data_IF_415693310618
#
_entry.id   IF_415693310618
#
_cell.length_a   1.000
_cell.length_b   1.000
_cell.length_c   1.000
_cell.angle_alpha   90.00
_cell.angle_beta   90.00
_cell.angle_gamma   90.00
#
_symmetry.space_group_name_H-M   'P 1'
#
loop_
_entity.id
_entity.type
_entity.pdbx_description
1 polymer ?
#
# COMPACT_ATOMS: atom_id res chain seq x y z
N UNK A 1 -66.76 -27.17 -3.00
CA UNK A 1 -65.18 -27.84 -2.92
C UNK A 1 -64.52 -27.08 -3.94
N UNK A 2 -63.66 -26.61 -3.62
CA UNK A 2 -61.92 -26.57 -4.72
C UNK A 2 -62.65 -25.04 -6.12
N UNK A 3 -62.18 -23.78 -5.35
CA UNK A 3 -61.74 -23.15 -6.43
C UNK A 3 -61.29 -21.44 -5.17
N UNK A 4 -59.99 -22.40 -4.61
CA UNK A 4 -59.00 -21.71 -3.53
C UNK A 4 -57.67 -21.43 -4.31
N UNK A 5 -57.39 -19.76 -4.69
CA UNK A 5 -56.02 -19.33 -4.15
C UNK A 5 -54.89 -19.99 -5.05
N UNK A 6 -54.80 -19.25 -6.22
CA UNK A 6 -53.12 -19.09 -6.71
C UNK A 6 -52.73 -17.94 -7.38
N UNK A 7 -52.85 -16.85 -6.68
CA UNK A 7 -52.84 -15.61 -7.78
C UNK A 7 -51.75 -14.39 -6.69
N UNK A 8 -50.87 -15.13 -5.66
CA UNK A 8 -50.02 -14.29 -5.23
C UNK A 8 -48.40 -14.94 -5.06
N UNK A 9 -48.00 -15.25 -5.87
CA UNK A 9 -46.41 -15.44 -5.68
C UNK A 9 -45.20 -14.44 -6.61
N UNK A 10 -45.55 -13.23 -6.36
CA UNK A 10 -44.75 -12.43 -7.25
C UNK A 10 -43.46 -12.65 -6.29
N UNK A 11 -42.40 -12.87 -7.08
CA UNK A 11 -41.29 -13.12 -6.81
C UNK A 11 -40.19 -11.94 -6.90
N UNK A 12 -40.13 -11.19 -5.45
CA UNK A 12 -39.25 -10.25 -5.24
C UNK A 12 -37.89 -10.59 -5.20
N UNK A 13 -37.47 -10.35 -6.68
CA UNK A 13 -36.10 -10.51 -6.58
C UNK A 13 -35.77 -9.10 -5.92
N UNK A 14 -35.13 -9.17 -4.88
CA UNK A 14 -34.68 -8.15 -4.13
C UNK A 14 -33.03 -7.76 -5.09
N UNK A 15 -33.45 -6.90 -5.57
CA UNK A 15 -31.90 -6.26 -6.71
C UNK A 15 -30.97 -5.93 -5.40
N UNK A 16 -30.06 -6.92 -4.35
CA UNK A 16 -29.00 -6.51 -3.57
C UNK A 16 -28.55 -5.54 -4.63
N UNK A 17 -28.55 -4.56 -4.63
CA UNK A 17 -27.59 -2.98 -5.22
C UNK A 17 -26.55 -3.30 -4.39
N UNK A 18 -25.55 -3.95 -5.39
CA UNK A 18 -23.79 -3.71 -5.17
C UNK A 18 -23.84 -2.34 -4.90
N UNK A 19 -23.69 -1.78 -3.75
CA UNK A 19 -23.30 -0.41 -3.52
C UNK A 19 -22.01 -0.45 -3.49
N UNK A 20 -21.33 -0.03 -4.94
CA UNK A 20 -20.08 0.38 -4.86
C UNK A 20 -19.75 1.35 -4.23
N UNK A 21 -19.12 1.80 -2.92
CA UNK A 21 -18.47 2.40 -1.93
C UNK A 21 -17.05 3.26 -3.02
N UNK A 22 -17.54 4.44 -2.70
CA UNK A 22 -16.84 5.46 -3.69
C UNK A 22 -15.48 5.46 -2.98
N UNK A 23 -14.68 4.88 -3.44
CA UNK A 23 -12.95 5.08 -2.72
C UNK A 23 -12.67 6.66 -2.66
N UNK A 24 -12.11 6.83 -1.52
CA UNK A 24 -11.38 7.96 -1.66
C UNK A 24 -10.20 8.53 -2.53
N UNK A 25 -10.31 9.50 -3.12
CA UNK A 25 -8.97 9.52 -4.00
C UNK A 25 -7.79 10.11 -3.79
N UNK A 26 -7.87 10.67 -1.97
CA UNK A 26 -6.94 10.48 -1.05
C UNK A 26 -6.99 10.47 0.28
N UNK A 27 -6.21 10.00 1.25
CA UNK A 27 -5.51 9.70 2.66
C UNK A 27 -4.81 10.55 3.17
N UNK A 28 -5.13 11.33 4.39
CA UNK A 28 -4.32 12.02 5.34
C UNK A 28 -4.06 10.96 6.41
N UNK A 29 -2.85 10.92 6.71
CA UNK A 29 -2.13 10.64 8.09
C UNK A 29 -1.53 11.45 8.88
N UNK A 30 -1.67 10.74 10.40
CA UNK A 30 -1.32 11.29 11.32
C UNK A 30 0.37 11.22 11.95
N UNK A 31 1.13 11.64 11.83
CA UNK A 31 2.60 10.88 12.05
C UNK A 31 3.46 11.89 13.52
N UNK A 32 1.79 12.23 14.59
CA UNK A 32 2.41 13.02 15.62
C UNK A 32 2.82 12.14 16.29
N UNK A 33 4.27 13.02 16.97
CA UNK A 33 5.20 11.96 17.90
C UNK A 33 5.75 11.05 17.09
N UNK A 34 6.32 11.53 15.78
CA UNK A 34 7.34 10.45 15.43
C UNK A 34 8.45 11.16 15.16
N UNK A 35 8.56 12.12 15.34
CA UNK A 35 10.08 12.90 15.54
C UNK A 35 10.38 13.81 16.66
N UNK A 36 12.07 13.33 17.05
CA UNK A 36 12.60 13.81 17.91
C UNK A 36 13.39 14.62 17.56
N UNK A 37 13.56 16.03 18.20
CA UNK A 37 14.08 17.03 17.44
C UNK A 37 15.52 17.46 18.42
N UNK A 38 16.68 17.73 17.89
CA UNK A 38 18.20 17.67 18.47
C UNK A 38 18.66 19.12 17.93
N UNK A 39 18.70 20.05 18.58
CA UNK A 39 19.02 21.41 18.45
C UNK A 39 17.81 21.72 16.90
N UNK A 40 16.87 21.94 16.91
CA UNK A 40 15.84 22.39 16.29
C UNK A 40 14.66 23.16 16.77
N UNK A 41 14.33 24.48 16.22
CA UNK A 41 13.14 25.23 16.89
C UNK A 41 11.65 24.44 16.45
N UNK A 42 11.85 23.53 15.42
CA UNK A 42 10.71 23.21 14.68
C UNK A 42 10.69 21.74 13.94
N UNK A 43 9.80 20.93 13.87
CA UNK A 43 10.23 19.54 13.63
C UNK A 43 9.25 19.78 12.26
N UNK A 44 9.31 18.44 11.24
CA UNK A 44 8.53 18.51 10.54
C UNK A 44 7.03 18.46 10.19
N UNK A 45 6.32 18.50 8.66
CA UNK A 45 4.75 18.52 9.41
C UNK A 45 4.31 16.86 10.03
N UNK A 46 3.49 17.08 10.81
CA UNK A 46 2.87 16.11 11.74
C UNK A 46 1.97 15.40 10.27
N UNK A 47 1.34 15.89 9.85
CA UNK A 47 -0.43 15.47 9.03
C UNK A 47 0.59 15.16 7.42
N UNK A 48 0.50 14.68 6.71
CA UNK A 48 0.81 14.24 5.55
C UNK A 48 -0.46 13.78 4.53
N UNK A 49 -0.81 14.68 3.68
CA UNK A 49 -1.77 13.49 2.35
C UNK A 49 -1.07 13.17 1.40
N UNK A 50 -1.46 11.56 1.32
CA UNK A 50 -1.40 10.83 -0.02
C UNK A 50 -2.39 10.91 -1.56
N UNK A 51 -2.36 10.87 -2.67
CA UNK A 51 -3.26 10.58 -3.63
C UNK A 51 -3.50 8.73 -3.16
N UNK A 52 -4.19 8.36 -3.94
CA UNK A 52 -4.55 7.01 -3.82
C UNK A 52 -3.35 6.44 -4.97
N UNK A 53 -3.15 7.10 -5.97
CA UNK A 53 -2.05 6.45 -6.83
C UNK A 53 -0.73 6.54 -6.50
N UNK A 54 -0.50 7.48 -6.03
CA UNK A 54 1.14 7.25 -4.92
C UNK A 54 1.43 6.80 -4.17
N UNK A 55 0.15 6.49 -3.39
CA UNK A 55 0.11 4.76 -2.15
C UNK A 55 0.15 3.61 -2.89
N UNK A 56 -0.31 3.39 -4.46
CA UNK A 56 -0.17 2.35 -5.04
C UNK A 56 1.16 2.18 -5.76
N UNK A 57 1.58 3.17 -5.94
CA UNK A 57 2.93 3.33 -7.00
C UNK A 57 3.94 3.09 -5.71
N UNK A 58 4.19 3.62 -4.22
CA UNK A 58 4.76 3.20 -3.54
C UNK A 58 4.72 1.50 -3.09
N UNK A 59 3.61 0.90 -2.99
CA UNK A 59 3.64 -0.13 -2.63
C UNK A 59 3.80 -1.28 -3.44
N UNK A 60 3.51 -1.05 -4.77
CA UNK A 60 4.17 -1.76 -5.95
C UNK A 60 5.54 -2.27 -6.24
N UNK A 61 6.11 -0.70 -6.02
CA UNK A 61 7.85 -0.73 -5.54
C UNK A 61 8.08 -1.25 -4.91
N UNK A 62 7.68 -0.86 -3.04
CA UNK A 62 8.15 -1.80 -2.25
C UNK A 62 7.85 -3.64 -2.12
N UNK A 63 7.00 -4.16 -2.46
CA UNK A 63 6.14 -5.48 -3.20
C UNK A 63 7.09 -5.90 -3.66
N UNK A 64 7.83 -5.21 -4.93
CA UNK A 64 8.64 -5.45 -5.93
C UNK A 64 9.82 -6.19 -5.39
N UNK A 65 10.51 -4.49 -4.71
CA UNK A 65 11.41 -5.35 -3.80
C UNK A 65 11.81 -6.21 -2.88
N UNK A 66 10.66 -6.49 -2.14
CA UNK A 66 10.21 -7.61 -0.92
C UNK A 66 10.21 -8.88 -1.92
N UNK A 67 9.62 -9.21 -2.92
CA UNK A 67 9.63 -10.26 -3.93
C UNK A 67 11.47 -10.49 -4.57
N UNK A 68 11.34 -9.38 -5.07
CA UNK A 68 13.29 -9.80 -5.56
C UNK A 68 14.22 -10.41 -4.51
N UNK A 69 13.91 -9.78 -3.56
CA UNK A 69 14.52 -9.71 -2.09
C UNK A 69 14.74 -11.83 -1.79
N UNK A 70 13.36 -11.93 -1.64
CA UNK A 70 12.76 -13.52 -1.29
C UNK A 70 13.56 -14.61 -1.94
N UNK A 71 13.63 -14.14 -4.03
CA UNK A 71 14.10 -14.52 -4.52
C UNK A 71 15.86 -14.99 -4.92
N UNK A 72 16.25 -13.61 -4.29
CA UNK A 72 17.72 -13.56 -3.81
C UNK A 72 18.17 -14.58 -2.99
N UNK A 73 17.50 -14.76 -1.76
CA UNK A 73 17.20 -15.47 -0.62
C UNK A 73 17.81 -17.06 -0.88
N UNK A 74 16.74 -17.13 -1.97
CA UNK A 74 16.33 -18.40 -2.35
C UNK A 74 17.54 -19.20 -3.79
N UNK A 75 18.26 -17.96 -4.22
CA UNK A 75 18.88 -18.09 -4.84
C UNK A 75 20.50 -18.23 -4.44
N UNK A 76 20.56 -17.76 -3.49
CA UNK A 76 21.70 -17.71 -2.40
C UNK A 76 22.22 -19.13 -1.71
N UNK A 77 20.31 -19.42 -1.50
CA UNK A 77 20.79 -20.87 -1.04
C UNK A 77 20.87 -22.05 -2.19
N UNK A 78 20.46 -21.72 -3.28
CA UNK A 78 20.51 -23.06 -4.34
C UNK A 78 22.15 -22.55 -4.89
N UNK A 79 22.86 -21.60 -4.43
CA UNK A 79 24.68 -21.48 -4.78
C UNK A 79 24.47 -21.21 -6.68
N UNK A 80 23.46 -20.53 -6.72
CA UNK A 80 23.35 -19.63 -8.14
C UNK A 80 23.71 -17.94 -7.77
N UNK A 81 23.67 -17.56 -6.64
CA UNK A 81 24.39 -16.25 -6.00
C UNK A 81 25.88 -16.61 -5.35
N UNK A 82 26.73 -16.05 -5.24
CA UNK A 82 28.15 -16.47 -4.67
C UNK A 82 28.15 -14.83 -3.93
N UNK A 83 29.35 -15.73 -3.06
CA UNK A 83 29.69 -14.08 -2.49
C UNK A 83 29.14 -13.61 -1.78
N UNK A 84 28.73 -12.30 -1.39
CA UNK A 84 28.31 -11.49 0.04
C UNK A 84 26.52 -11.71 -0.65
N UNK A 85 25.46 -11.61 0.08
CA UNK A 85 24.65 -10.52 -0.38
C UNK A 85 23.62 -10.18 0.95
N UNK A 86 23.33 -9.65 0.72
CA UNK A 86 22.97 -8.13 1.78
C UNK A 86 21.36 -8.16 1.38
N UNK A 87 20.33 -8.57 2.18
CA UNK A 87 19.13 -8.66 1.82
C UNK A 87 18.58 -7.35 2.42
N UNK A 88 17.76 -6.10 2.06
CA UNK A 88 17.21 -5.48 2.15
C UNK A 88 15.20 -5.51 3.08
N UNK A 89 14.95 -6.36 2.77
CA UNK A 89 13.65 -7.15 3.22
C UNK A 89 12.90 -6.75 4.14
N UNK A 90 12.45 -5.71 4.84
CA UNK A 90 12.15 -5.22 5.71
C UNK A 90 12.24 -3.56 6.21
N UNK A 91 12.63 -3.45 5.45
CA UNK A 91 13.28 -2.28 5.08
C UNK A 91 13.16 -0.95 4.18
N UNK A 92 12.31 -1.65 3.39
CA UNK A 92 11.70 -0.79 1.78
C UNK A 92 10.79 0.42 2.17
N UNK A 93 10.26 0.63 2.65
CA UNK A 93 9.95 2.26 3.33
C UNK A 93 10.67 3.20 3.24
N UNK A 94 11.88 2.60 3.41
CA UNK A 94 13.47 3.72 4.00
C UNK A 94 13.51 4.39 2.85
N UNK A 95 14.02 3.15 1.91
CA UNK A 95 14.40 4.08 0.00
C UNK A 95 13.36 4.56 -0.72
N UNK A 96 12.03 3.83 -0.21
CA UNK A 96 10.80 4.21 -0.98
C UNK A 96 10.53 5.68 -1.21
N UNK A 97 10.59 6.17 0.22
CA UNK A 97 10.24 6.97 1.31
C UNK A 97 11.30 8.01 0.93
N UNK A 98 12.68 8.16 0.68
CA UNK A 98 13.98 8.56 0.24
C UNK A 98 13.85 8.97 -0.77
N UNK A 99 13.70 8.03 -1.96
CA UNK A 99 13.55 8.25 -2.90
C UNK A 99 12.17 8.76 -3.72
N UNK A 100 11.11 9.21 -2.93
CA UNK A 100 9.91 9.98 -3.37
C UNK A 100 10.46 11.50 -3.27
N UNK A 101 11.32 11.10 -2.17
CA UNK A 101 11.16 13.09 -1.99
C UNK A 101 12.53 13.36 -2.68
N UNK A 102 13.81 13.21 -3.27
CA UNK A 102 14.56 13.04 -3.81
C UNK A 102 14.64 13.52 -5.19
N UNK A 103 15.24 14.59 -6.12
CA UNK A 103 15.46 14.44 -7.05
C UNK A 103 16.40 13.30 -8.12
N UNK A 104 16.28 12.82 -9.17
CA UNK A 104 17.42 12.46 -9.84
C UNK A 104 19.08 13.07 -9.56
N UNK A 105 19.07 14.58 -9.57
CA UNK A 105 20.17 15.72 -9.81
C UNK A 105 20.46 15.84 -8.19
N UNK A 106 19.83 14.89 -7.23
CA UNK A 106 20.48 15.71 -5.62
C UNK A 106 21.82 14.84 -5.30
N UNK A 107 22.41 13.78 -6.01
CA UNK A 107 23.83 13.33 -5.75
C UNK A 107 24.77 13.76 -6.41
N UNK A 108 24.37 14.84 -7.29
CA UNK A 108 25.80 15.97 -8.21
C UNK A 108 26.25 17.32 -7.71
#
# INVERSE_FOLDING_TARGET
QLITMLSSLGRTTARMGLRARAMSSSATFDLSGSFELHNLESGPNTTVEYSKDDLMKQFELMYTMRRMEITCDNEYKARNIRGFCHLYDGQEAVATGIQTSLDAEDSR
#
